data_IF_990854676535
#
_entry.id   IF_990854676535
#
_cell.length_a   1.000
_cell.length_b   1.000
_cell.length_c   1.000
_cell.angle_alpha   90.00
_cell.angle_beta   90.00
_cell.angle_gamma   90.00
#
_symmetry.space_group_name_H-M   'P 1'
#
loop_
_entity.id
_entity.type
_entity.pdbx_description
1 polymer ?
#
# COMPACT_ATOMS: atom_id res chain seq x y z
N UNK A 1 3.29 -26.97 -0.53
CA UNK A 1 3.50 -26.00 0.15
C UNK A 1 3.92 -25.06 -1.78
N UNK A 2 3.19 -24.01 -1.27
CA UNK A 2 3.67 -22.75 -2.50
C UNK A 2 4.73 -21.56 -2.20
N UNK A 3 6.02 -21.31 -3.01
CA UNK A 3 6.89 -20.82 -2.60
C UNK A 3 7.19 -19.78 -3.41
N UNK A 4 5.55 -19.49 -4.00
CA UNK A 4 6.06 -18.22 -5.11
C UNK A 4 5.87 -17.19 -4.10
N UNK A 5 6.82 -16.16 -4.85
CA UNK A 5 6.74 -14.91 -4.24
C UNK A 5 5.39 -14.07 -3.86
N UNK A 6 5.29 -13.37 -2.91
CA UNK A 6 4.32 -12.24 -3.01
C UNK A 6 3.95 -11.25 -4.32
N UNK A 7 3.72 -11.12 -4.83
CA UNK A 7 3.53 -9.89 -5.93
C UNK A 7 3.20 -8.66 -5.32
N UNK A 8 4.05 -7.55 -4.79
CA UNK A 8 3.51 -6.05 -4.22
C UNK A 8 3.82 -5.32 -5.51
N UNK A 9 2.63 -4.67 -5.15
CA UNK A 9 2.13 -3.25 -6.19
C UNK A 9 2.63 -2.17 -5.26
N UNK A 10 3.52 -1.06 -5.93
CA UNK A 10 3.59 -0.12 -5.56
C UNK A 10 2.80 1.03 -6.09
N UNK A 11 2.10 1.88 -5.51
CA UNK A 11 1.36 3.00 -5.84
C UNK A 11 2.45 4.38 -5.54
N UNK A 12 2.95 4.87 -6.86
CA UNK A 12 3.96 5.87 -6.19
C UNK A 12 4.16 6.87 -7.61
N UNK A 13 4.04 8.17 -7.51
CA UNK A 13 4.29 9.23 -8.60
C UNK A 13 5.75 9.57 -8.34
N UNK A 14 6.25 9.62 -7.29
CA UNK A 14 7.49 10.05 -7.12
C UNK A 14 8.83 8.80 -7.33
N UNK A 15 9.35 8.72 -8.11
CA UNK A 15 10.45 8.16 -8.53
C UNK A 15 11.62 8.11 -6.66
N UNK A 16 12.02 9.12 -6.34
CA UNK A 16 12.54 9.00 -5.39
C UNK A 16 12.28 8.04 -4.44
N UNK A 17 10.97 8.41 -3.78
CA UNK A 17 10.12 7.49 -3.04
C UNK A 17 9.65 6.11 -3.55
N UNK A 18 9.30 5.81 -4.60
CA UNK A 18 9.63 4.75 -4.53
C UNK A 18 10.65 4.01 -4.46
N UNK A 19 11.57 4.45 -4.78
CA UNK A 19 13.20 3.53 -4.65
C UNK A 19 13.56 3.02 -3.46
N UNK A 20 13.05 4.18 -2.40
CA UNK A 20 13.30 3.40 -0.56
C UNK A 20 12.25 2.69 -0.78
N UNK A 21 11.22 2.57 -1.13
CA UNK A 21 10.04 1.29 -0.92
C UNK A 21 10.68 0.15 -1.63
N UNK A 22 10.98 0.36 -2.82
CA UNK A 22 11.72 -0.44 -3.76
C UNK A 22 12.96 -1.45 -2.84
N UNK A 23 14.09 -0.54 -2.29
CA UNK A 23 15.24 -1.00 -1.50
C UNK A 23 14.45 -1.83 -0.68
N UNK A 24 13.56 -1.50 0.13
CA UNK A 24 13.46 -1.86 1.83
C UNK A 24 12.86 -3.14 1.34
N UNK A 25 11.91 -3.27 0.54
CA UNK A 25 11.06 -4.45 -0.06
C UNK A 25 12.41 -5.74 -0.45
N UNK A 26 12.95 -5.12 -1.24
CA UNK A 26 13.89 -6.33 -1.42
C UNK A 26 15.08 -6.45 -0.71
N UNK A 27 15.43 -5.68 0.44
CA UNK A 27 15.71 -6.26 2.20
C UNK A 27 15.62 -7.37 2.50
N UNK A 28 14.31 -7.17 2.56
CA UNK A 28 12.73 -7.64 3.46
C UNK A 28 12.67 -8.79 2.78
N UNK A 29 13.55 -8.72 1.60
CA UNK A 29 13.38 -10.66 0.49
C UNK A 29 11.70 -10.21 -0.56
N UNK A 30 11.48 -9.33 -0.75
CA UNK A 30 10.59 -9.48 -1.27
C UNK A 30 10.84 -8.79 -3.28
N UNK A 31 10.95 -10.06 -4.46
CA UNK A 31 11.40 -9.54 -5.04
C UNK A 31 10.39 -9.50 -6.55
N UNK A 32 8.91 -9.52 -6.14
CA UNK A 32 7.90 -9.53 -7.43
C UNK A 32 7.12 -7.69 -7.03
N UNK A 33 7.51 -7.24 -7.69
CA UNK A 33 8.11 -5.71 -7.21
C UNK A 33 7.02 -5.13 -8.83
N UNK A 34 6.05 -4.02 -8.94
CA UNK A 34 5.01 -3.79 -9.91
C UNK A 34 5.09 -2.78 -9.30
N UNK A 35 5.63 -1.24 -10.35
CA UNK A 35 5.19 0.20 -9.55
C UNK A 35 4.55 0.42 -10.89
N UNK A 36 3.62 1.10 -10.09
CA UNK A 36 2.53 2.29 -11.17
C UNK A 36 2.59 3.67 -10.38
N UNK A 37 2.88 4.55 -11.61
CA UNK A 37 2.77 5.51 -11.79
C UNK A 37 1.90 6.63 -11.80
N UNK A 38 0.93 5.79 -12.78
CA UNK A 38 -0.24 6.66 -13.10
C UNK A 38 -1.47 6.41 -12.52
N UNK A 39 -2.11 7.49 -12.06
CA UNK A 39 -2.95 7.07 -11.65
C UNK A 39 -4.39 6.98 -12.28
N UNK A 40 -4.48 6.96 -13.61
CA UNK A 40 -5.42 6.49 -14.31
C UNK A 40 -5.71 5.13 -14.39
N UNK A 41 -7.17 4.92 -14.83
CA UNK A 41 -6.84 3.63 -14.61
C UNK A 41 -6.42 2.63 -13.38
N UNK A 42 -6.10 3.54 -12.33
CA UNK A 42 -5.55 2.63 -11.21
C UNK A 42 -6.25 1.65 -10.78
N UNK A 43 -7.91 0.99 -10.57
CA UNK A 43 -8.09 0.49 -10.28
C UNK A 43 -7.97 -1.30 -11.46
N UNK A 44 -7.87 -0.61 -12.44
CA UNK A 44 -8.14 -1.48 -13.62
C UNK A 44 -6.39 -2.24 -13.63
N UNK A 45 -5.37 -1.13 -13.37
CA UNK A 45 -4.01 -1.88 -13.05
C UNK A 45 -4.26 -2.57 -12.36
N UNK A 46 -4.87 -2.36 -11.08
CA UNK A 46 -4.42 -3.36 -9.84
C UNK A 46 -4.92 -4.39 -10.10
N UNK A 47 -6.27 -4.33 -11.08
CA UNK A 47 -7.10 -5.85 -11.13
C UNK A 47 -6.12 -6.56 -12.20
N UNK A 48 -5.64 -5.91 -13.20
CA UNK A 48 -4.77 -6.98 -14.61
C UNK A 48 -3.41 -7.43 -13.49
N UNK A 49 -2.44 -6.99 -12.80
CA UNK A 49 -1.81 -7.11 -11.56
C UNK A 49 -2.01 -7.71 -10.96
N UNK A 50 -3.21 -8.54 -10.61
CA UNK A 50 -3.52 -9.39 -9.53
C UNK A 50 -2.30 -9.24 -8.56
N UNK A 51 -2.00 -8.46 -7.64
CA UNK A 51 -1.17 -8.06 -6.43
C UNK A 51 -1.68 -8.95 -5.30
N UNK A 52 -0.40 -9.58 -4.29
CA UNK A 52 -0.88 -9.93 -2.86
C UNK A 52 -1.09 -9.04 -1.80
N UNK A 53 -0.02 -7.62 -2.10
CA UNK A 53 0.18 -6.58 -1.42
C UNK A 53 -0.02 -5.50 -1.88
N UNK A 54 -0.67 -4.60 -1.60
CA UNK A 54 -0.77 -2.87 -2.14
C UNK A 54 -0.03 -2.01 -1.19
N UNK A 55 0.76 -1.42 -1.84
CA UNK A 55 1.47 -0.03 -0.95
C UNK A 55 1.46 1.01 -1.92
N UNK A 56 0.79 1.82 -1.00
CA UNK A 56 0.48 3.35 -1.57
C UNK A 56 1.22 4.39 -1.11
N UNK A 57 2.19 4.92 -1.61
CA UNK A 57 2.78 5.83 -1.09
C UNK A 57 1.74 7.63 -1.98
N UNK A 58 1.74 8.62 -0.91
CA UNK A 58 1.32 9.82 -1.45
C UNK A 58 1.73 10.88 -0.62
N UNK A 59 2.88 11.40 -1.07
CA UNK A 59 3.45 12.51 0.32
C UNK A 59 2.39 13.29 0.74
N UNK A 60 1.95 14.46 -0.31
CA UNK A 60 1.25 15.41 0.15
C UNK A 60 -0.46 15.39 -0.69
N UNK A 61 -1.42 14.04 -0.08
CA UNK A 61 -2.51 13.98 -0.77
C UNK A 61 -3.48 14.68 -0.42
N UNK A 62 -4.00 15.09 -1.83
CA UNK A 62 -5.38 15.92 -1.50
C UNK A 62 -6.44 15.01 -0.75
N UNK A 63 -7.57 16.05 -0.82
CA UNK A 63 -8.78 14.86 -0.10
C UNK A 63 -9.35 14.11 -1.12
N UNK A 64 -9.27 14.50 -2.95
CA UNK A 64 -9.55 14.05 -3.62
C UNK A 64 -8.71 12.79 -4.22
N UNK A 65 -7.59 12.49 -3.87
CA UNK A 65 -6.79 11.56 -4.14
C UNK A 65 -6.49 10.46 -3.07
N UNK A 66 -7.17 11.27 -1.75
CA UNK A 66 -6.81 10.16 -0.74
C UNK A 66 -8.32 8.99 -0.72
N UNK A 67 -9.72 10.07 -1.61
CA UNK A 67 -10.62 9.34 -1.61
C UNK A 67 -10.40 8.50 -2.74
N UNK A 68 -10.02 8.33 -3.42
CA UNK A 68 -9.93 7.72 -4.84
C UNK A 68 -8.99 6.15 -3.67
N UNK A 69 -8.00 6.74 -3.26
CA UNK A 69 -7.17 5.94 -2.71
C UNK A 69 -7.98 4.38 -1.92
N UNK A 70 -8.54 5.05 -0.72
CA UNK A 70 -9.39 4.99 0.16
C UNK A 70 -10.48 3.62 -0.21
N UNK A 71 -11.43 4.44 -1.80
CA UNK A 71 -11.70 3.42 -2.69
C UNK A 71 -11.43 2.27 -3.34
N UNK A 72 -10.19 2.57 -3.89
CA UNK A 72 -9.57 1.24 -3.90
C UNK A 72 -9.31 0.03 -2.89
N UNK A 73 -9.36 0.27 -1.92
CA UNK A 73 -8.92 -0.21 -1.04
C UNK A 73 -9.93 -0.89 -0.03
N UNK A 74 -11.36 -0.37 -0.41
CA UNK A 74 -12.69 -0.76 -0.21
C UNK A 74 -12.87 -1.79 -1.42
N UNK A 75 -12.17 -1.79 -2.05
CA UNK A 75 -12.59 -2.85 -3.74
C UNK A 75 -12.07 -3.20 -3.57
N UNK A 76 -10.58 -3.66 -3.47
CA UNK A 76 -9.66 -4.83 -3.90
C UNK A 76 -9.69 -5.21 -2.76
N UNK A 77 -10.17 -6.87 -2.58
CA UNK A 77 -9.95 -7.48 -1.53
C UNK A 77 -8.78 -8.29 -1.08
N UNK A 78 -7.35 -7.05 -0.58
CA UNK A 78 -6.35 -7.73 -0.67
C UNK A 78 -5.54 -6.27 0.58
N UNK A 79 -4.50 -6.68 0.96
CA UNK A 79 -3.49 -5.88 2.05
C UNK A 79 -3.35 -4.91 1.47
N UNK A 80 -3.71 -3.84 2.51
CA UNK A 80 -3.26 -2.34 1.80
C UNK A 80 -2.29 -1.67 2.88
N UNK A 81 -1.24 -1.10 2.44
CA UNK A 81 -0.63 -0.30 3.40
C UNK A 81 -0.39 1.06 2.77
N UNK A 82 -0.92 2.31 3.24
CA UNK A 82 -0.64 3.93 2.80
C UNK A 82 0.39 4.14 3.85
N UNK A 83 1.03 5.33 3.03
CA UNK A 83 2.40 6.02 3.74
C UNK A 83 2.17 7.49 3.14
N UNK A 84 2.25 8.30 3.72
CA UNK A 84 1.47 9.64 3.66
C UNK A 84 2.83 11.02 4.50
N UNK A 85 3.15 11.61 4.07
CA UNK A 85 3.87 12.88 5.38
C UNK A 85 3.06 13.47 6.40
N UNK A 86 1.70 14.04 5.81
CA UNK A 86 1.03 14.92 6.54
C UNK A 86 -0.35 13.82 6.40
N UNK A 87 -1.05 13.97 7.65
CA UNK A 87 -2.38 13.38 7.88
C UNK A 87 -3.37 14.28 8.54
N UNK A 88 -4.41 14.12 8.87
CA UNK A 88 -5.00 14.84 9.67
C UNK A 88 -6.33 13.60 10.52
N UNK A 89 -7.03 13.83 11.67
CA UNK A 89 -7.87 12.99 12.43
C UNK A 89 -8.74 12.47 11.79
N UNK A 90 -9.23 13.13 10.35
CA UNK A 90 -10.52 12.50 9.39
C UNK A 90 -10.23 12.01 8.55
N UNK A 91 -8.72 12.11 8.40
CA UNK A 91 -8.24 10.59 7.16
C UNK A 91 -7.51 9.89 7.83
N UNK A 92 -7.12 9.71 8.93
CA UNK A 92 -6.72 8.57 9.99
C UNK A 92 -8.39 7.78 10.13
N UNK A 93 -9.02 8.32 10.81
CA UNK A 93 -10.61 7.40 10.52
C UNK A 93 -10.97 7.29 9.30
N UNK A 94 -11.04 7.59 8.05
CA UNK A 94 -11.75 7.26 6.99
C UNK A 94 -10.50 6.20 6.52
N UNK A 95 -9.22 5.56 6.62
CA UNK A 95 -8.72 5.27 6.15
C UNK A 95 -8.59 3.89 6.99
N UNK A 96 -9.26 3.51 8.51
CA UNK A 96 -9.55 2.38 9.40
C UNK A 96 -10.70 2.12 8.43
N UNK A 97 -12.07 3.01 8.10
CA UNK A 97 -12.78 2.61 7.66
C UNK A 97 -13.00 1.77 6.65
N UNK A 98 -12.10 2.39 5.43
CA UNK A 98 -11.85 2.20 4.08
C UNK A 98 -10.99 0.32 4.07
N UNK A 99 -10.55 -0.21 5.42
CA UNK A 99 -9.98 -1.15 5.43
C UNK A 99 -8.54 -0.92 5.29
N UNK A 100 -7.85 -0.09 5.22
CA UNK A 100 -6.86 0.13 4.96
C UNK A 100 -5.42 -0.77 6.67
N UNK A 101 -4.43 -1.55 6.19
CA UNK A 101 -4.25 -2.17 7.24
C UNK A 101 -3.25 -1.72 7.72
N UNK A 102 -2.46 -0.93 7.32
CA UNK A 102 -1.24 -0.01 7.92
C UNK A 102 -1.59 1.65 7.23
N UNK A 103 -1.58 2.42 8.18
CA UNK A 103 -1.60 3.78 7.40
C UNK A 103 -0.43 4.56 8.75
N UNK A 104 0.84 5.26 7.89
CA UNK A 104 2.03 5.43 8.21
C UNK A 104 1.85 7.24 7.85
N UNK A 105 2.35 7.58 8.87
CA UNK A 105 2.54 9.40 8.75
C UNK A 105 3.90 9.44 8.99
N UNK A 106 4.40 10.01 7.85
CA UNK A 106 6.01 10.68 8.16
C UNK A 106 6.95 9.28 8.48
N UNK A 107 6.56 8.08 8.15
CA UNK A 107 7.22 6.62 8.50
C UNK A 107 7.97 6.35 7.01
N UNK A 108 8.19 7.35 6.21
CA UNK A 108 8.90 5.75 5.07
C UNK A 108 10.21 5.98 4.84
N UNK A 109 10.73 4.50 5.73
CA UNK A 109 11.68 4.48 5.85
C UNK A 109 12.43 2.83 5.40
N UNK A 110 13.27 2.30 4.86
CA UNK A 110 13.38 1.42 4.14
C UNK A 110 13.46 0.29 5.37
N UNK A 111 13.77 0.87 6.61
CA UNK A 111 13.95 -0.14 7.56
C UNK A 111 13.03 -0.28 8.41
N UNK A 112 11.55 0.12 7.97
CA UNK A 112 10.20 0.02 8.46
C UNK A 112 9.44 -0.49 7.78
N UNK A 113 9.90 -0.86 6.03
CA UNK A 113 8.64 -1.51 5.13
C UNK A 113 8.59 -2.73 5.44
N UNK A 114 9.35 -3.87 5.44
CA UNK A 114 9.04 -4.79 5.97
C UNK A 114 8.03 -5.19 7.79
N UNK A 115 8.49 -4.35 8.61
CA UNK A 115 7.41 -4.64 9.27
C UNK A 115 5.72 -4.06 9.29
N UNK A 116 5.89 -3.06 8.50
CA UNK A 116 4.29 -2.07 8.12
C UNK A 116 3.63 -3.20 6.65
N UNK A 117 4.60 -3.97 6.35
CA UNK A 117 4.02 -5.11 5.09
C UNK A 117 3.35 -6.28 5.69
N UNK A 118 4.10 -6.68 6.84
CA UNK A 118 3.96 -7.58 7.90
C UNK A 118 2.51 -7.39 8.59
N UNK A 119 2.40 -6.52 8.93
CA UNK A 119 1.18 -5.49 10.20
C UNK A 119 0.08 -5.57 8.66
N UNK A 120 -0.11 -4.72 7.56
CA UNK A 120 -0.78 -5.00 6.87
C UNK A 120 -1.37 -6.62 6.40
N UNK A 121 -0.61 -7.36 5.98
CA UNK A 121 -1.22 -8.63 5.94
C UNK A 121 -1.58 -9.38 7.02
N UNK A 122 -0.99 -9.21 8.44
CA UNK A 122 -1.52 -9.97 9.31
C UNK A 122 -3.28 -9.33 9.84
N UNK A 123 -3.26 -8.04 9.39
CA UNK A 123 -4.62 -7.53 9.88
C UNK A 123 -5.34 -7.39 8.90
N UNK A 124 -5.14 -8.19 7.36
CA UNK A 124 -6.12 -8.39 6.47
C UNK A 124 -6.22 -9.81 6.01
N UNK A 125 -5.84 -10.58 7.01
CA UNK A 125 -5.79 -12.15 7.50
C UNK A 125 -7.09 -12.59 8.77
N UNK A 126 -6.65 -11.17 9.84
CA UNK A 126 -7.86 -11.23 10.53
C UNK A 126 -8.72 -10.92 10.40
N UNK A 127 -9.24 -9.78 9.64
CA UNK A 127 -10.39 -10.15 9.04
C UNK A 127 -11.20 -10.88 8.11
N UNK A 128 -10.27 -10.93 7.29
CA UNK A 128 -10.84 -12.02 6.65
C UNK A 128 -11.47 -13.67 7.44
N UNK A 129 -10.91 -13.69 8.35
CA UNK A 129 -11.43 -14.66 9.41
C UNK A 129 -12.81 -14.54 10.00
N UNK A 130 -13.06 -13.65 10.23
CA UNK A 130 -13.99 -12.87 10.91
C UNK A 130 -15.50 -13.23 9.60
#
# INVERSE_FOLDING_TARGET
MSDSPLRVLIVDQNVARSSVLEEGLREAGFTELVVVRDMQNLLRRIVDEEPDVILIDQENPNRDVLEQMFQVSRVVSRPVAMFVDRSDAGAIEAAIEAGIGAYVVDGLRKERVRSIVDMAISRFRAFDRL
#
